data_IF_721620196363
#
_entry.id   IF_721620196363
#
_cell.length_a   1.000
_cell.length_b   1.000
_cell.length_c   1.000
_cell.angle_alpha   90.00
_cell.angle_beta   90.00
_cell.angle_gamma   90.00
#
_symmetry.space_group_name_H-M   'P 1'
#
loop_
_entity.id
_entity.type
_entity.pdbx_description
1 polymer ?
#
# COMPACT_ATOMS: atom_id res chain seq x y z
N UNK A 1 12.45 -2.41 -20.46
CA UNK A 1 14.03 -1.46 -19.30
C UNK A 1 14.19 0.01 -19.84
N UNK A 2 14.39 0.54 -18.36
CA UNK A 2 14.87 2.01 -18.16
C UNK A 2 16.43 2.26 -18.31
N UNK A 3 16.90 1.66 -18.71
CA UNK A 3 18.66 0.88 -18.35
C UNK A 3 19.23 2.57 -17.57
N UNK A 4 18.72 1.97 -16.12
CA UNK A 4 18.85 2.65 -14.93
C UNK A 4 17.75 3.85 -15.10
N UNK A 5 17.51 4.36 -15.57
CA UNK A 5 16.47 5.74 -15.39
C UNK A 5 15.36 4.88 -14.34
N UNK A 6 14.85 6.22 -13.70
CA UNK A 6 13.66 5.79 -12.84
C UNK A 6 12.09 5.48 -13.67
N UNK A 7 11.77 4.23 -13.23
CA UNK A 7 10.42 3.52 -13.74
C UNK A 7 9.17 4.11 -13.44
N UNK A 8 8.96 5.26 -12.33
CA UNK A 8 8.00 5.94 -11.99
C UNK A 8 7.77 7.17 -13.39
N UNK A 9 8.02 7.64 -14.76
CA UNK A 9 7.99 7.97 -15.05
C UNK A 9 6.88 7.63 -16.46
N UNK A 10 6.63 5.99 -16.51
CA UNK A 10 5.78 5.36 -17.03
C UNK A 10 4.88 4.45 -16.37
N UNK A 11 4.80 4.13 -15.25
CA UNK A 11 3.93 3.36 -14.81
C UNK A 11 2.39 4.05 -14.85
N UNK A 12 2.15 5.37 -14.77
CA UNK A 12 1.21 6.40 -14.79
C UNK A 12 0.73 5.93 -16.31
N UNK A 13 1.09 6.47 -17.17
CA UNK A 13 0.88 6.03 -18.28
C UNK A 13 0.11 4.56 -18.67
N UNK A 14 1.31 3.66 -18.32
CA UNK A 14 0.14 2.02 -18.17
C UNK A 14 -0.90 1.68 -17.79
N UNK A 15 -1.53 1.92 -16.86
CA UNK A 15 -2.69 1.94 -16.21
C UNK A 15 -2.26 1.76 -14.92
N UNK A 16 -1.45 1.51 -14.59
CA UNK A 16 -0.74 0.94 -12.98
C UNK A 16 -1.61 1.10 -11.72
N UNK A 17 -2.14 0.33 -11.20
CA UNK A 17 -3.31 0.87 -9.93
C UNK A 17 -1.91 0.50 -8.52
N UNK A 18 -1.08 -0.62 -8.89
CA UNK A 18 -0.12 -0.79 -7.88
C UNK A 18 1.42 -1.31 -8.50
N UNK A 19 2.09 -0.53 -8.18
CA UNK A 19 3.65 -0.56 -8.65
C UNK A 19 4.25 -1.09 -7.44
N UNK A 20 4.83 -2.78 -7.69
CA UNK A 20 5.84 -3.42 -6.97
C UNK A 20 7.45 -3.53 -7.18
N UNK A 21 8.28 -3.20 -6.07
CA UNK A 21 9.45 -3.15 -6.71
C UNK A 21 10.41 -3.78 -5.39
N UNK A 22 11.88 -4.97 -5.74
CA UNK A 22 12.68 -5.13 -4.80
C UNK A 22 13.69 -3.82 -4.24
N UNK A 23 13.37 -2.31 -4.84
CA UNK A 23 13.97 -1.64 -4.60
C UNK A 23 13.19 -0.43 -4.32
N UNK A 24 13.72 -0.20 -2.91
CA UNK A 24 12.60 0.51 -2.32
C UNK A 24 12.96 2.51 -2.47
N UNK A 25 14.26 2.71 -3.30
CA UNK A 25 14.18 3.69 -3.56
C UNK A 25 12.96 4.15 -5.29
N UNK A 26 12.97 3.30 -5.36
CA UNK A 26 11.75 3.02 -6.92
C UNK A 26 10.40 2.99 -6.23
N UNK A 27 10.14 2.54 -5.45
CA UNK A 27 9.07 2.63 -4.46
C UNK A 27 9.04 4.06 -3.72
N UNK A 28 9.55 4.67 -3.19
CA UNK A 28 9.39 5.72 -2.86
C UNK A 28 8.91 6.78 -3.65
N UNK A 29 10.19 7.06 -4.78
CA UNK A 29 9.96 7.58 -5.96
C UNK A 29 8.19 7.66 -6.46
N UNK A 30 7.93 6.61 -6.55
CA UNK A 30 6.43 5.95 -7.39
C UNK A 30 5.51 6.75 -5.94
N UNK A 31 6.12 6.44 -4.67
CA UNK A 31 4.93 7.08 -3.97
C UNK A 31 4.70 8.40 -3.65
N UNK A 32 6.22 9.32 -3.62
CA UNK A 32 5.88 10.97 -4.18
C UNK A 32 5.20 11.23 -5.41
N UNK A 33 5.45 10.73 -6.44
CA UNK A 33 4.49 10.81 -7.49
C UNK A 33 2.97 10.39 -7.63
N UNK A 34 2.06 9.74 -6.36
CA UNK A 34 0.93 9.38 -6.07
C UNK A 34 0.30 8.14 -6.94
N UNK A 35 1.55 7.49 -6.76
CA UNK A 35 1.23 6.06 -7.67
C UNK A 35 1.21 4.98 -6.42
N UNK A 36 0.33 4.11 -6.35
CA UNK A 36 0.36 3.17 -5.25
C UNK A 36 1.44 2.43 -5.51
N UNK A 37 2.53 2.12 -4.29
CA UNK A 37 3.63 1.62 -4.40
C UNK A 37 3.82 0.79 -3.21
N UNK A 38 4.64 -0.70 -3.15
CA UNK A 38 5.44 -1.12 -2.14
C UNK A 38 5.73 -1.93 -2.69
N UNK A 39 7.26 -2.09 -1.31
CA UNK A 39 8.65 -3.05 -1.55
C UNK A 39 8.34 -4.81 -1.61
N UNK A 40 8.65 -4.73 -2.42
CA UNK A 40 8.19 -6.53 -2.34
C UNK A 40 9.56 -7.46 -1.81
N UNK A 41 9.36 -8.03 -0.82
CA UNK A 41 10.78 -8.86 -0.33
C UNK A 41 10.78 -10.31 -1.02
N UNK A 42 12.07 -10.02 -1.68
CA UNK A 42 12.29 -11.14 -2.23
C UNK A 42 12.12 -12.89 -1.17
N UNK A 43 12.11 -13.77 -1.49
CA UNK A 43 12.13 -15.13 -0.53
C UNK A 43 13.34 -15.06 -0.03
N UNK A 44 13.62 -15.64 1.36
CA UNK A 44 15.06 -16.51 1.49
C UNK A 44 15.35 -17.28 0.74
N UNK A 45 16.55 -17.46 0.49
CA UNK A 45 16.98 -19.00 0.01
C UNK A 45 16.70 -19.73 0.65
N UNK A 46 15.88 -20.64 0.56
CA UNK A 46 15.49 -22.42 1.35
C UNK A 46 14.11 -22.06 1.62
N UNK A 47 13.50 -21.07 1.66
CA UNK A 47 11.91 -21.03 1.89
C UNK A 47 11.57 -21.71 1.03
N UNK A 48 10.46 -22.82 1.32
CA UNK A 48 9.84 -23.72 0.87
C UNK A 48 8.46 -22.91 0.71
N UNK A 49 7.49 -22.73 -0.17
CA UNK A 49 6.30 -22.38 -0.85
C UNK A 49 5.61 -22.72 0.56
N UNK A 50 5.79 -23.86 1.22
CA UNK A 50 4.88 -24.65 2.25
C UNK A 50 5.09 -23.90 3.36
N UNK A 51 5.77 -23.05 3.86
CA UNK A 51 6.36 -22.43 5.37
C UNK A 51 5.19 -21.33 5.26
N UNK A 52 5.02 -20.68 4.29
CA UNK A 52 3.81 -19.38 4.00
C UNK A 52 2.21 -19.98 4.50
N UNK A 53 2.34 -21.17 4.10
CA UNK A 53 0.84 -21.76 4.64
C UNK A 53 0.38 -22.26 6.10
N UNK A 54 1.98 -22.04 6.54
CA UNK A 54 2.04 -22.18 7.95
C UNK A 54 1.01 -21.61 9.19
N UNK A 55 0.63 -20.38 8.56
CA UNK A 55 0.33 -19.17 9.29
C UNK A 55 -1.25 -19.13 9.42
N UNK A 56 -2.21 -19.82 8.69
CA UNK A 56 -3.38 -20.02 9.20
C UNK A 56 -4.51 -21.12 8.63
N UNK A 57 -4.97 -21.19 9.32
CA UNK A 57 -5.95 -22.77 9.44
C UNK A 57 -6.14 -23.83 8.59
N UNK A 58 -6.61 -24.70 9.40
CA UNK A 58 -6.75 -26.37 8.43
C UNK A 58 -7.33 -26.89 6.96
N UNK A 59 -7.41 -25.33 5.81
CA UNK A 59 -7.66 -25.98 4.56
C UNK A 59 -6.87 -25.36 3.74
N UNK A 60 -5.72 -26.88 3.65
CA UNK A 60 -4.44 -26.83 2.83
C UNK A 60 -4.66 -26.81 1.14
N UNK A 61 -5.89 -26.78 1.20
CA UNK A 61 -5.90 -27.18 -0.59
C UNK A 61 -6.21 -25.60 -1.33
N UNK A 62 -7.01 -25.05 -0.73
CA UNK A 62 -7.30 -23.28 -1.32
C UNK A 62 -6.29 -22.08 -1.06
N UNK A 63 -5.81 -22.53 -0.07
CA UNK A 63 -4.96 -21.14 0.60
C UNK A 63 -3.45 -21.11 -0.36
N UNK A 64 -2.71 -22.53 -0.87
CA UNK A 64 -1.69 -22.17 -1.94
C UNK A 64 -2.06 -21.11 -2.95
N UNK A 65 -3.10 -21.14 -3.30
CA UNK A 65 -3.53 -19.90 -4.67
C UNK A 65 -3.68 -18.92 -4.15
N UNK A 66 -4.16 -18.55 -2.93
CA UNK A 66 -5.09 -17.35 -2.46
C UNK A 66 -3.93 -16.18 -2.20
N UNK A 67 -4.27 -14.80 -2.91
CA UNK A 67 -3.26 -13.98 -2.54
C UNK A 67 -4.27 -12.96 -1.73
N UNK A 68 -3.39 -12.77 -0.35
CA UNK A 68 -4.35 -12.12 0.96
C UNK A 68 -3.49 -10.88 1.05
N UNK A 69 -4.38 -9.61 1.24
CA UNK A 69 -4.16 -8.18 0.75
C UNK A 69 -4.75 -7.48 2.62
N UNK A 70 -4.21 -6.85 3.28
CA UNK A 70 -4.34 -6.16 4.34
C UNK A 70 -3.91 -4.81 4.20
N UNK A 71 -4.87 -3.81 4.31
CA UNK A 71 -4.89 -2.48 4.40
C UNK A 71 -4.92 -1.63 6.04
N UNK A 72 -3.78 -1.29 6.40
CA UNK A 72 -3.77 -0.47 7.82
C UNK A 72 -5.08 1.03 7.78
N UNK A 73 -5.52 1.32 6.97
CA UNK A 73 -6.45 2.81 6.31
C UNK A 73 -5.34 3.80 6.64
N UNK A 74 -4.84 4.45 7.84
CA UNK A 74 -4.38 5.51 7.56
C UNK A 74 -3.11 5.30 6.80
N UNK A 75 -2.95 6.56 6.16
CA UNK A 75 -2.15 6.82 5.04
C UNK A 75 -1.55 5.66 3.78
N UNK A 76 -2.35 4.94 3.90
CA UNK A 76 -2.43 3.89 3.29
C UNK A 76 -3.91 4.05 1.94
N UNK A 77 -5.23 3.82 3.01
CA UNK A 77 -6.24 4.17 2.38
C UNK A 77 -6.84 5.74 2.57
N UNK A 78 -6.52 5.78 3.72
CA UNK A 78 -6.57 7.54 4.09
C UNK A 78 -5.10 8.39 3.82
N UNK A 79 -5.09 9.64 3.93
CA UNK A 79 -3.88 10.36 3.94
C UNK A 79 -3.33 10.72 5.05
N UNK A 80 -2.11 11.06 5.66
CA UNK A 80 -1.22 11.05 6.15
C UNK A 80 -1.24 12.30 7.04
N UNK A 81 -2.08 13.30 7.30
CA UNK A 81 -2.30 14.63 7.51
C UNK A 81 -2.29 14.62 8.74
N UNK A 82 -2.92 13.99 9.52
CA UNK A 82 -3.06 14.09 11.24
C UNK A 82 -1.95 13.30 11.69
N UNK A 83 -1.36 12.44 10.61
CA UNK A 83 -0.02 11.41 11.34
C UNK A 83 1.04 12.60 11.08
N UNK A 84 1.29 13.66 10.16
CA UNK A 84 2.49 14.47 10.33
C UNK A 84 1.86 15.42 11.57
N UNK A 85 1.06 16.07 11.31
CA UNK A 85 0.33 16.85 12.97
C UNK A 85 0.90 16.45 14.13
N UNK A 86 0.50 15.10 14.16
CA UNK A 86 0.93 14.54 15.28
C UNK A 86 2.91 14.31 15.82
N UNK A 87 3.42 14.12 14.66
CA UNK A 87 5.13 13.69 14.51
C UNK A 87 5.53 15.20 14.65
N UNK A 88 4.86 16.45 14.02
CA UNK A 88 5.55 17.53 14.10
C UNK A 88 5.39 18.73 15.16
N UNK A 89 4.11 18.23 15.54
CA UNK A 89 3.46 19.17 16.54
C UNK A 89 2.82 18.36 17.59
N UNK A 90 3.43 17.45 18.01
CA UNK A 90 2.91 16.82 19.38
C UNK A 90 0.97 16.11 19.45
N UNK A 91 0.88 15.51 20.22
CA UNK A 91 -0.33 14.45 20.58
C UNK A 91 -1.91 15.51 20.51
N UNK A 92 -1.49 16.69 21.41
CA UNK A 92 -2.51 17.73 21.78
C UNK A 92 -3.47 18.37 20.52
N UNK A 93 -1.94 19.01 19.24
CA UNK A 93 -2.26 19.44 17.97
C UNK A 93 -3.30 18.39 17.33
N UNK A 94 -3.00 16.67 17.30
CA UNK A 94 -3.75 16.14 17.08
C UNK A 94 -5.07 16.28 17.61
N UNK A 95 -5.08 16.25 18.55
CA UNK A 95 -6.59 15.98 19.63
C UNK A 95 -7.21 17.38 18.97
N UNK A 96 -6.92 18.29 18.62
CA UNK A 96 -7.71 19.51 17.93
C UNK A 96 -7.50 19.36 16.39
N UNK A 97 -6.76 18.96 15.94
CA UNK A 97 -6.67 19.01 14.65
C UNK A 97 -8.28 18.18 14.44
N UNK A 98 -8.42 16.90 14.62
CA UNK A 98 -9.13 15.56 14.64
C UNK A 98 -10.64 16.10 14.99
N UNK A 99 -10.42 17.08 16.19
CA UNK A 99 -11.70 17.48 16.42
C UNK A 99 -12.31 18.73 15.98
N UNK A 100 -11.86 19.81 15.10
CA UNK A 100 -11.89 20.75 14.48
C UNK A 100 -12.34 20.36 12.88
N UNK A 101 -11.85 19.09 12.80
CA UNK A 101 -12.51 18.08 11.42
C UNK A 101 -12.84 16.67 11.36
N UNK A 102 -13.55 16.79 12.22
CA UNK A 102 -13.99 15.80 12.87
C UNK A 102 -15.51 15.53 11.61
N UNK A 103 -16.20 16.59 10.61
CA UNK A 103 -17.16 16.19 9.68
C UNK A 103 -16.83 16.55 8.30
N UNK A 104 -15.33 16.69 8.41
CA UNK A 104 -14.44 16.44 7.08
C UNK A 104 -14.05 15.36 6.53
N UNK A 105 -14.49 14.73 5.41
CA UNK A 105 -14.14 13.28 5.40
C UNK A 105 -12.18 13.78 5.06
N UNK A 106 -11.96 12.39 5.48
CA UNK A 106 -10.11 12.62 5.24
C UNK A 106 -9.69 12.47 4.13
N UNK A 107 -8.60 13.00 4.06
CA UNK A 107 -7.87 12.82 2.34
C UNK A 107 -7.17 11.58 1.91
N UNK A 108 -7.25 11.41 0.29
CA UNK A 108 -7.73 10.01 0.21
C UNK A 108 -6.15 9.78 0.36
N UNK A 109 -5.81 8.50 0.26
CA UNK A 109 -4.42 8.08 0.38
C UNK A 109 -4.16 7.05 -0.81
N UNK A 110 -2.71 6.62 -1.20
CA UNK A 110 -2.25 6.64 -2.38
C UNK A 110 -2.91 5.04 -2.95
N UNK A 111 -2.83 4.34 -1.83
CA UNK A 111 -3.48 2.83 -2.18
C UNK A 111 -5.35 2.90 -2.61
N UNK A 112 -5.90 3.98 -2.27
CA UNK A 112 -7.53 3.84 -2.66
C UNK A 112 -7.96 3.73 -4.22
N UNK A 113 -7.34 3.83 -5.13
CA UNK A 113 -7.49 3.31 -6.43
C UNK A 113 -7.14 1.53 -7.07
N UNK A 114 -6.12 1.32 -6.15
CA UNK A 114 -6.18 -0.28 -6.13
C UNK A 114 -6.94 -1.08 -5.35
N UNK A 115 -7.45 -0.05 -4.15
CA UNK A 115 -8.35 -0.87 -3.21
C UNK A 115 -9.82 -0.95 -4.19
N UNK A 116 -10.11 0.33 -4.64
CA UNK A 116 -11.60 0.22 -5.68
C UNK A 116 -10.79 -0.57 -6.61
N UNK A 117 -10.00 -1.10 -7.47
CA UNK A 117 -9.67 -1.66 -8.96
C UNK A 117 -10.11 -3.33 -7.93
N UNK A 118 -9.45 -3.87 -7.10
CA UNK A 118 -9.52 -4.70 -6.41
C UNK A 118 -10.84 -5.07 -5.76
N UNK A 119 -11.90 -4.14 -5.55
CA UNK A 119 -13.15 -5.12 -5.30
C UNK A 119 -13.80 -4.52 -6.67
N UNK A 120 -13.65 -4.07 -7.95
CA UNK A 120 -14.59 -4.10 -9.37
C UNK A 120 -13.64 -6.24 -9.76
N UNK A 121 -12.43 -6.42 -9.24
CA UNK A 121 -12.37 -7.72 -9.41
C UNK A 121 -12.67 -8.78 -8.74
N UNK A 122 -13.02 -8.38 -7.80
CA UNK A 122 -14.00 -9.69 -6.70
C UNK A 122 -15.76 -9.67 -7.10
N UNK A 123 -15.76 -8.44 -7.66
CA UNK A 123 -17.16 -8.14 -7.63
C UNK A 123 -17.84 -8.97 -9.54
N UNK A 124 -16.51 -9.20 -10.00
CA UNK A 124 -16.93 -9.64 -11.69
C UNK A 124 -17.56 -11.71 -11.57
#
# INVERSE_FOLDING_TARGET
>A
FTSGQPTWPYVKPFGTDLFLSANPESVRRALTHGIAAATIMPRAPGERAEAAAAIVDNDESRLSTQLRIAFDGDAVIFGDESERISREQGVEAFGRHERERAREPLSVGPFRNFLSALHTLQAA
#
